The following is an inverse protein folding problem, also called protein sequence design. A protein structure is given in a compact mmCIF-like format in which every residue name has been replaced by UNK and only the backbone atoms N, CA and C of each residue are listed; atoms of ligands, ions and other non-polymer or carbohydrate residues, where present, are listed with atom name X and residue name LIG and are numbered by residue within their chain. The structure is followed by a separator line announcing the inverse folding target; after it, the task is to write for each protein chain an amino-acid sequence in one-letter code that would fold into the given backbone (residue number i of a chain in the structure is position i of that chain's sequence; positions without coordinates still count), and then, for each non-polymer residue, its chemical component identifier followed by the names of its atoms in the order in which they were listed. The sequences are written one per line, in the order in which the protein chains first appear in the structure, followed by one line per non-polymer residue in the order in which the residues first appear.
data_IF_645086352579
#
_entry.id   IF_645086352579
#
_cell.length_a   1.000
_cell.length_b   1.000
_cell.length_c   1.000
_cell.angle_alpha   90.00
_cell.angle_beta   90.00
_cell.angle_gamma   90.00
#
_symmetry.space_group_name_H-M   'P 1'
#
loop_
_entity.id
_entity.type
_entity.pdbx_description
1 polymer ?
#
# COMPACT_ATOMS: atom_id res chain seq x y z
N UNK A 1 20.43 -20.84 -6.76
CA UNK A 1 21.66 -20.26 -5.85
C UNK A 1 22.10 -20.49 -4.35
N UNK A 2 20.95 -20.49 -3.65
CA UNK A 2 20.80 -20.64 -2.51
C UNK A 2 20.08 -22.33 -1.88
N UNK A 3 20.65 -22.65 -0.77
CA UNK A 3 20.29 -23.58 0.18
C UNK A 3 18.66 -23.57 0.41
N UNK A 4 17.75 -24.49 0.67
CA UNK A 4 16.71 -24.07 1.22
C UNK A 4 16.44 -23.43 2.96
N UNK A 5 17.46 -24.26 3.61
CA UNK A 5 17.52 -23.55 4.75
C UNK A 5 17.71 -21.80 4.29
N UNK A 6 19.10 -21.80 3.95
CA UNK A 6 19.29 -20.19 3.39
C UNK A 6 18.11 -19.09 3.06
N UNK A 7 17.19 -19.93 2.11
CA UNK A 7 16.03 -19.47 1.46
C UNK A 7 15.20 -19.27 2.91
N UNK A 8 14.74 -20.09 3.81
CA UNK A 8 14.03 -20.11 5.09
C UNK A 8 14.46 -18.91 5.61
N UNK A 9 15.70 -18.27 6.17
CA UNK A 9 16.41 -17.68 6.94
C UNK A 9 16.48 -16.47 6.15
N UNK A 10 16.56 -16.33 5.05
CA UNK A 10 16.63 -14.80 4.17
C UNK A 10 14.88 -14.40 4.31
N UNK A 11 14.02 -15.61 4.17
CA UNK A 11 12.49 -15.02 3.77
C UNK A 11 12.40 -14.39 5.53
N UNK A 12 12.67 -15.42 6.19
CA UNK A 12 12.22 -14.48 8.03
C UNK A 12 12.77 -13.70 7.94
N UNK A 13 13.97 -12.90 7.44
CA UNK A 13 14.68 -11.57 8.16
C UNK A 13 13.79 -10.70 7.16
N UNK A 14 13.31 -11.02 5.71
CA UNK A 14 12.43 -10.42 5.07
C UNK A 14 11.11 -10.01 5.27
N UNK A 15 10.57 -11.08 6.03
CA UNK A 15 9.26 -10.97 6.80
C UNK A 15 9.18 -9.59 8.32
N UNK A 16 10.18 -9.91 8.86
CA UNK A 16 10.73 -9.01 9.70
C UNK A 16 10.75 -7.51 9.31
N UNK A 17 11.62 -7.21 7.95
CA UNK A 17 11.98 -6.12 7.53
C UNK A 17 10.66 -5.72 6.70
N UNK A 18 9.87 -6.21 6.11
CA UNK A 18 8.90 -5.46 5.45
C UNK A 18 7.80 -4.79 6.62
N UNK A 19 7.63 -5.34 7.63
CA UNK A 19 6.80 -4.67 8.71
C UNK A 19 7.42 -3.87 9.10
N UNK A 20 8.40 -3.41 9.99
CA UNK A 20 9.58 -2.13 10.13
C UNK A 20 9.04 -1.45 8.48
N UNK A 21 9.44 -1.93 7.59
CA UNK A 21 9.33 -0.77 6.06
C UNK A 21 8.37 -0.32 6.17
N UNK A 22 7.05 -0.63 6.54
CA UNK A 22 5.57 -0.51 5.88
C UNK A 22 5.26 0.71 7.33
N UNK A 23 5.84 0.49 8.60
CA UNK A 23 5.52 1.55 9.58
C UNK A 23 6.89 2.60 9.68
N UNK A 24 7.55 2.83 8.81
CA UNK A 24 8.50 3.49 8.25
C UNK A 24 7.98 4.25 7.08
N UNK A 25 7.61 4.02 5.99
CA UNK A 25 7.09 4.95 4.85
C UNK A 25 5.83 5.45 5.37
N UNK A 26 4.93 4.83 6.17
CA UNK A 26 3.75 5.24 6.88
C UNK A 26 4.41 6.97 7.75
N UNK A 27 5.53 6.46 8.47
CA UNK A 27 5.87 7.67 9.46
C UNK A 27 6.23 8.78 8.72
N UNK A 28 6.61 8.49 7.67
CA UNK A 28 7.60 10.00 7.14
C UNK A 28 6.84 9.88 5.68
N UNK A 29 5.13 9.44 5.77
CA UNK A 29 4.02 10.06 4.89
C UNK A 29 4.39 9.81 3.38
N UNK A 30 4.96 8.87 2.72
CA UNK A 30 5.08 8.19 1.43
C UNK A 30 4.00 7.13 1.65
N UNK A 31 3.06 7.44 0.73
CA UNK A 31 2.32 5.99 0.56
C UNK A 31 2.23 5.22 0.50
N UNK A 32 2.00 4.25 0.44
CA UNK A 32 2.27 2.28 0.59
C UNK A 32 1.14 1.75 0.46
N UNK A 33 0.36 1.53 0.20
CA UNK A 33 -1.14 1.52 0.88
C UNK A 33 -1.32 0.06 0.29
N UNK A 34 -0.76 -0.45 -0.82
CA UNK A 34 -0.45 -1.98 -0.52
C UNK A 34 0.92 -2.71 -0.68
N UNK A 35 1.64 -1.85 0.27
CA UNK A 35 2.82 -2.37 0.85
C UNK A 35 4.08 -2.62 -0.22
N UNK A 36 3.95 -1.80 -2.16
CA UNK A 36 4.19 -2.18 -2.73
C UNK A 36 6.09 -1.80 -2.82
N UNK A 37 6.35 -1.09 -2.09
CA UNK A 37 7.71 -0.29 -1.73
C UNK A 37 8.19 -0.85 -0.78
N UNK A 38 7.93 -1.44 0.32
CA UNK A 38 8.20 -2.36 1.34
C UNK A 38 8.24 -4.32 0.63
N UNK A 39 7.68 -4.27 0.29
CA UNK A 39 7.35 -5.83 -0.06
C UNK A 39 8.39 -5.54 -1.38
N UNK A 40 8.40 -5.14 -2.29
CA UNK A 40 9.21 -5.30 -3.38
C UNK A 40 10.59 -4.71 -3.71
N UNK A 41 10.07 -3.30 -3.31
CA UNK A 41 11.50 -2.25 -3.06
C UNK A 41 12.70 -3.48 -2.01
N UNK A 42 11.93 -2.80 -0.85
CA UNK A 42 13.03 -3.00 0.23
C UNK A 42 13.55 -5.02 0.20
N UNK A 43 12.44 -5.35 0.69
CA UNK A 43 12.77 -6.48 0.69
C UNK A 43 13.23 -7.65 -0.62
N UNK A 44 12.78 -7.08 -1.89
CA UNK A 44 13.56 -7.59 -3.06
C UNK A 44 15.29 -7.06 -3.22
N UNK A 45 15.62 -5.80 -2.86
CA UNK A 45 17.00 -5.77 -2.63
C UNK A 45 17.44 -6.31 -1.42
N UNK A 46 16.77 -6.54 -0.37
CA UNK A 46 17.66 -8.02 0.67
C UNK A 46 17.30 -9.16 0.11
N UNK A 47 16.57 -9.47 -0.63
CA UNK A 47 16.59 -10.94 -1.21
C UNK A 47 17.90 -11.15 -2.33
N UNK A 48 18.02 -10.02 -2.62
CA UNK A 48 19.34 -9.78 -4.02
C UNK A 48 20.09 -9.89 -3.09
N UNK A 49 20.74 -9.31 -2.04
CA UNK A 49 21.58 -9.49 -1.00
C UNK A 49 22.28 -10.12 -0.59
N UNK A 50 20.81 -11.14 -0.20
CA UNK A 50 20.64 -12.15 0.53
C UNK A 50 20.80 -13.55 -0.64
N UNK A 51 20.61 -13.29 -1.88
CA UNK A 51 21.19 -14.35 -2.77
C UNK A 51 23.01 -14.37 -2.93
N UNK A 52 23.47 -13.08 -2.73
CA UNK A 52 24.87 -13.48 -2.61
C UNK A 52 25.78 -13.43 -1.46
N UNK A 53 24.56 -13.32 -0.30
CA UNK A 53 25.60 -13.88 0.82
C UNK A 53 25.31 -14.96 1.31
N UNK A 54 24.73 -15.78 0.82
CA UNK A 54 24.32 -17.19 0.80
C UNK A 54 24.54 -17.97 -0.34
N UNK A 55 25.41 -17.61 -1.21
CA UNK A 55 25.23 -18.76 -2.34
C UNK A 55 26.26 -19.81 -2.11
N UNK A 56 25.79 -20.54 -2.95
CA UNK A 56 26.04 -22.17 -2.33
C UNK A 56 27.68 -22.55 -3.43
N UNK A 57 28.20 -21.51 -4.23
CA UNK A 57 29.44 -21.95 -4.50
C UNK A 57 30.51 -20.60 -2.85
N UNK A 58 29.72 -20.27 -2.07
CA UNK A 58 30.81 -19.62 -0.73
C UNK A 58 30.38 -18.56 -1.31
N UNK A 59 30.92 -17.63 0.23
CA UNK A 59 30.61 -15.97 0.27
C UNK A 59 31.71 -15.73 -0.80
N UNK A 60 31.40 -14.39 -1.38
CA UNK A 60 32.08 -13.66 -2.10
C UNK A 60 32.04 -12.24 -2.24
N UNK A 61 33.21 -11.29 -1.73
CA UNK A 61 32.70 -9.79 -2.18
C UNK A 61 32.08 -9.27 -2.88
N UNK A 62 32.89 -9.67 -4.19
CA UNK A 62 33.27 -9.25 -5.77
C UNK A 62 31.60 -10.01 -6.14
N UNK A 63 30.75 -11.12 -5.35
CA UNK A 63 29.03 -11.09 -5.98
C UNK A 63 28.64 -10.45 -5.37
N UNK A 64 28.68 -9.92 -4.10
CA UNK A 64 28.22 -8.87 -3.08
C UNK A 64 28.02 -7.76 -3.90
N UNK A 65 29.15 -7.54 -4.30
CA UNK A 65 29.62 -5.85 -4.97
C UNK A 65 28.71 -5.66 -6.25
N UNK A 66 28.44 -6.98 -7.24
CA UNK A 66 28.20 -7.12 -8.13
C UNK A 66 26.45 -6.78 -7.94
N UNK A 67 25.75 -7.40 -6.85
CA UNK A 67 24.59 -7.34 -6.55
C UNK A 67 23.92 -5.85 -6.22
N UNK A 68 24.71 -6.02 -5.24
CA UNK A 68 24.83 -4.14 -4.96
C UNK A 68 25.00 -2.89 -6.34
N UNK A 69 25.81 -3.30 -7.13
CA UNK A 69 25.66 -2.60 -8.75
C UNK A 69 24.50 -2.71 -9.28
N UNK A 70 23.94 -4.12 -9.34
CA UNK A 70 22.51 -4.51 -10.01
C UNK A 70 21.15 -3.33 -9.75
N UNK A 71 21.38 -3.80 -7.64
CA UNK A 71 20.13 -2.89 -7.12
C UNK A 71 20.21 -2.05 -7.43
N UNK A 72 21.59 -1.26 -7.18
CA UNK A 72 21.48 0.34 -7.42
C UNK A 72 21.13 0.37 -8.78
N UNK A 73 21.31 0.02 -9.75
CA UNK A 73 21.22 0.11 -11.77
C UNK A 73 19.52 0.04 -11.61
N UNK A 74 18.95 -0.88 -11.24
CA UNK A 74 17.52 -1.43 -11.04
C UNK A 74 16.44 0.17 -10.73
N UNK A 75 17.53 0.96 -9.46
CA UNK A 75 16.81 1.80 -8.84
C UNK A 75 17.03 2.83 -10.02
N UNK A 76 18.01 3.36 -10.15
CA UNK A 76 18.33 4.43 -10.96
C UNK A 76 17.77 4.13 -12.71
N UNK A 77 17.58 3.40 -12.69
CA UNK A 77 16.64 3.13 -14.46
C UNK A 77 14.95 3.49 -13.64
N UNK A 78 14.59 2.21 -12.70
CA UNK A 78 12.91 2.57 -12.78
C UNK A 78 12.79 3.35 -11.96
N UNK A 79 13.15 4.18 -11.07
CA UNK A 79 12.56 5.28 -10.18
C UNK A 79 11.94 6.74 -10.99
N UNK A 80 13.13 7.05 -11.55
CA UNK A 80 13.14 8.04 -12.79
C UNK A 80 12.46 8.07 -13.64
N UNK A 81 11.91 6.70 -14.43
CA UNK A 81 11.43 6.52 -15.75
C UNK A 81 9.55 6.28 -14.98
N UNK A 82 9.28 5.32 -13.79
CA UNK A 82 8.19 5.27 -13.07
C UNK A 82 7.58 6.67 -12.64
N UNK A 83 8.72 7.57 -12.35
CA UNK A 83 8.02 8.95 -11.41
C UNK A 83 7.95 9.96 -12.75
N UNK A 84 8.29 9.59 -13.98
CA UNK A 84 8.09 11.02 -15.10
C UNK A 84 6.72 10.21 -16.09
N UNK A 85 6.50 8.91 -15.61
CA UNK A 85 5.53 8.12 -16.48
C UNK A 85 4.13 8.57 -15.49
N UNK A 86 4.72 8.25 -14.06
CA UNK A 86 3.13 8.78 -13.48
C UNK A 86 2.56 10.49 -13.67
N UNK A 87 3.81 11.14 -13.62
CA UNK A 87 3.91 12.57 -14.01
C UNK A 87 3.25 13.18 -14.91
N UNK A 88 3.69 12.06 -16.00
CA UNK A 88 2.59 12.38 -17.74
C UNK A 88 1.32 11.88 -17.24
N UNK A 89 0.78 11.28 -16.84
CA UNK A 89 -0.43 10.38 -16.57
C UNK A 89 -1.37 11.39 -15.91
N UNK A 90 -0.49 11.78 -14.69
CA UNK A 90 -1.21 12.52 -13.58
C UNK A 90 -1.56 14.02 -14.31
N UNK A 91 -0.79 14.44 -15.26
CA UNK A 91 -1.31 15.34 -15.82
C UNK A 91 -2.07 15.53 -17.08
N UNK A 92 -2.44 14.68 -17.58
CA UNK A 92 -3.12 14.22 -18.90
C UNK A 92 -4.33 13.67 -18.03
N UNK A 93 -4.88 12.45 -16.93
CA UNK A 93 -5.98 12.49 -16.53
C UNK A 93 -6.42 12.58 -15.06
N UNK A 94 -5.21 13.05 -14.52
CA UNK A 94 -5.05 13.12 -13.12
C UNK A 94 -5.29 11.56 -11.91
N UNK A 95 -4.41 11.83 -11.42
CA UNK A 95 -4.04 10.37 -10.73
C UNK A 95 -5.03 10.38 -9.16
N UNK A 96 -5.02 11.21 -8.68
CA UNK A 96 -5.18 11.67 -7.83
C UNK A 96 -7.11 11.57 -7.41
N UNK A 97 -7.57 10.83 -6.27
CA UNK A 97 -9.23 11.56 -6.15
C UNK A 97 -9.49 12.60 -5.52
N UNK A 98 -10.21 13.72 -5.53
CA UNK A 98 -10.70 14.48 -5.06
C UNK A 98 -10.28 14.62 -3.17
N UNK A 99 -9.85 15.52 -2.09
CA UNK A 99 -10.41 15.54 -0.89
C UNK A 99 -11.60 14.77 -0.40
N UNK A 100 -12.53 15.04 -0.95
CA UNK A 100 -14.05 15.09 -0.94
C UNK A 100 -14.32 13.90 -0.90
N UNK A 101 -13.84 13.18 -1.95
CA UNK A 101 -13.91 11.70 -2.41
C UNK A 101 -13.04 10.67 -1.90
N UNK A 102 -11.96 11.31 -1.34
CA UNK A 102 -11.17 10.02 -0.39
C UNK A 102 -11.92 10.35 1.18
N UNK A 103 -12.60 10.98 1.64
CA UNK A 103 -13.55 11.04 2.68
C UNK A 103 -14.81 10.17 2.63
N UNK A 104 -15.34 10.84 1.22
CA UNK A 104 -16.92 9.67 1.47
C UNK A 104 -16.47 8.07 1.03
N UNK A 105 -14.90 7.78 0.85
CA UNK A 105 -14.48 6.57 0.24
C UNK A 105 -14.74 6.46 -1.16
N UNK A 106 -13.96 5.46 -1.65
CA UNK A 106 -14.16 5.35 -3.31
C UNK A 106 -15.25 4.38 -3.88
N UNK A 107 -15.68 3.22 -3.21
CA UNK A 107 -16.62 2.35 -3.51
C UNK A 107 -17.72 2.95 -4.19
N UNK A 108 -18.33 4.57 -2.99
CA UNK A 108 -19.12 4.60 -3.94
C UNK A 108 -19.04 5.27 -5.71
N UNK A 109 -18.16 6.04 -5.06
CA UNK A 109 -18.07 7.10 -6.34
C UNK A 109 -16.97 5.96 -7.53
N UNK A 110 -16.33 5.28 -7.15
CA UNK A 110 -15.86 4.40 -8.25
C UNK A 110 -16.39 3.44 -8.36
N UNK A 111 -17.47 2.24 -7.71
CA UNK A 111 -18.36 0.93 -7.54
C UNK A 111 -19.55 1.62 -7.79
N UNK A 112 -19.96 2.84 -7.45
CA UNK A 112 -21.59 2.57 -7.27
C UNK A 112 -22.05 1.92 -6.11
N UNK A 113 -21.63 1.06 -4.68
CA UNK A 113 -21.90 0.47 -4.15
C UNK A 113 -20.99 0.73 -2.80
N UNK A 114 -21.49 0.18 -2.00
CA UNK A 114 -20.64 -0.33 -0.81
C UNK A 114 -20.37 -1.24 -0.48
N UNK A 115 -19.16 -1.58 -0.24
CA UNK A 115 -18.23 -2.91 0.17
C UNK A 115 -18.86 -3.73 1.92
N UNK A 116 -19.30 -2.65 2.85
CA UNK A 116 -19.03 -2.69 4.03
C UNK A 116 -20.84 -1.75 4.73
N UNK A 117 -21.44 -2.41 4.02
CA UNK A 117 -22.73 -1.53 4.33
C UNK A 117 -23.23 -1.48 5.95
N UNK A 118 -22.76 -2.71 6.67
CA UNK A 118 -22.79 -3.04 8.07
C UNK A 118 -21.92 -1.96 8.75
N UNK A 119 -20.81 -1.17 8.22
CA UNK A 119 -19.86 -0.32 8.84
C UNK A 119 -19.77 0.96 8.05
N UNK A 120 -20.82 1.21 7.92
CA UNK A 120 -21.17 2.49 7.19
C UNK A 120 -21.36 3.37 8.85
N UNK A 121 -20.28 3.78 8.93
CA UNK A 121 -20.25 4.49 10.68
C UNK A 121 -21.19 5.74 10.46
N UNK A 122 -22.41 6.23 11.41
CA UNK A 122 -22.85 7.42 11.46
C UNK A 122 -21.95 8.58 11.61
N UNK A 123 -20.65 8.69 11.69
CA UNK A 123 -19.79 9.50 11.20
C UNK A 123 -20.13 10.47 10.59
N UNK A 124 -20.34 10.26 9.40
CA UNK A 124 -20.47 11.11 7.79
C UNK A 124 -21.80 12.00 7.98
N UNK A 125 -23.02 11.51 9.31
CA UNK A 125 -23.94 12.61 9.05
C UNK A 125 -23.65 13.19 10.42
N UNK A 126 -22.78 13.50 11.12
CA UNK A 126 -22.28 14.60 12.22
C UNK A 126 -21.64 15.67 11.81
N UNK A 127 -21.31 15.40 10.57
CA UNK A 127 -20.73 16.86 9.69
C UNK A 127 -21.37 17.80 9.47
N UNK A 128 -21.59 18.83 9.86
CA UNK A 128 -22.43 20.19 9.50
C UNK A 128 -21.77 20.57 8.18
N UNK A 129 -22.92 20.22 6.88
CA UNK A 129 -22.23 20.72 5.68
C UNK A 129 -22.20 19.64 5.06
N UNK A 130 -22.45 18.55 4.91
CA UNK A 130 -22.22 17.01 4.37
C UNK A 130 -23.87 16.73 3.72
N UNK A 131 -23.79 17.33 2.30
CA UNK A 131 -25.01 16.96 1.55
C UNK A 131 -25.17 15.31 0.68
N UNK A 132 -25.13 14.74 1.43
CA UNK A 132 -25.29 13.67 0.25
C UNK A 132 -24.58 13.18 -1.04
N UNK A 133 -25.08 11.92 -1.15
CA UNK A 133 -23.80 11.55 -2.19
C UNK A 133 -23.91 12.26 -3.98
N UNK A 134 -23.72 11.84 -5.31
CA UNK A 134 -23.97 12.43 -6.40
C UNK A 134 -25.03 12.86 -6.63
N UNK A 135 -25.58 13.94 -6.59
CA UNK A 135 -26.26 14.88 -6.87
C UNK A 135 -27.50 15.14 -5.70
N UNK A 136 -26.54 15.34 -4.40
CA UNK A 136 -27.16 16.18 -3.53
C UNK A 136 -28.61 15.41 -2.74
N UNK A 137 -29.09 14.12 -3.33
CA UNK A 137 -29.83 13.38 -2.54
C UNK A 137 -29.32 12.52 -1.20
N UNK A 138 -29.79 12.82 -0.13
CA UNK A 138 -29.88 11.86 1.10
C UNK A 138 -29.57 10.72 1.19
N UNK A 139 -28.65 9.62 1.14
CA UNK A 139 -28.39 8.17 1.10
C UNK A 139 -29.51 7.95 1.78
N UNK A 140 -29.95 6.62 1.27
CA UNK A 140 -31.37 6.21 2.12
C UNK A 140 -30.80 5.56 3.33
N UNK A 141 -30.95 6.55 4.23
CA UNK A 141 -30.46 5.80 5.98
C UNK A 141 -31.12 4.00 5.82
N UNK A 142 -30.51 3.32 5.80
CA UNK A 142 -30.62 2.08 6.19
C UNK A 142 -32.17 1.99 7.58
N UNK A 143 -33.42 1.25 6.92
CA UNK A 143 -34.40 1.54 8.19
C UNK A 143 -33.47 1.16 9.59
N UNK A 144 -34.38 2.38 10.45
CA UNK A 144 -33.58 2.43 12.18
C UNK A 144 -33.53 0.84 12.66
N UNK A 145 -32.46 1.07 13.00
CA UNK A 145 -32.22 -0.10 13.91
C UNK A 145 -33.37 -0.01 15.04
N UNK A 146 -33.69 -1.32 15.35
CA UNK A 146 -34.44 -1.30 16.16
C UNK A 146 -34.14 -1.05 17.52
N UNK A 147 -34.59 -0.08 18.64
CA UNK A 147 -34.02 0.30 20.16
C UNK A 147 -34.79 -1.28 20.48
N UNK A 148 -33.18 -1.80 20.97
CA UNK A 148 -33.38 -3.38 22.21
C UNK A 148 -33.84 -2.27 23.40
N UNK A 149 -34.53 -2.57 23.46
CA UNK A 149 -35.53 -1.84 25.07
C UNK A 149 -34.83 -3.18 25.93
N UNK A 150 -34.10 -2.49 26.61
CA UNK A 150 -33.77 -3.16 27.78
C UNK A 150 -34.81 -2.56 28.83
N UNK A 151 -35.41 -4.39 28.80
CA UNK A 151 -36.19 -4.73 29.62
C UNK A 151 -35.59 -5.15 30.84
N UNK A 152 -35.72 -4.59 31.95
CA UNK A 152 -35.46 -4.97 33.25
C UNK A 152 -34.98 -6.52 33.56
#
# INVERSE_FOLDING_TARGET
NVTPNSAVLIGAVAGVLVVYSVVFFDKIKIDDPVGAISVHGVCGAWGTLGAGLFDMAGFSLKVLGVQLVGIGACFLWTFPLAFLMFKAVDLAVGLRVSPEEELEGLDWTEHGGTAYPDFEVSSYTASPGFSGGPGGKPFPVAAQVPEMSASN
#
